data_IF_985324381495
#
_entry.id   IF_985324381495
#
_cell.length_a   1.000
_cell.length_b   1.000
_cell.length_c   1.000
_cell.angle_alpha   90.00
_cell.angle_beta   90.00
_cell.angle_gamma   90.00
#
_symmetry.space_group_name_H-M   'P 1'
#
loop_
_entity.id
_entity.type
_entity.pdbx_description
1 polymer ?
#
# COMPACT_ATOMS: atom_id res chain seq x y z
N UNK A 1 -7.42 -15.10 19.63
CA UNK A 1 -7.51 -14.22 19.19
C UNK A 1 -8.53 -13.23 19.32
N UNK A 2 -8.22 -11.82 20.05
CA UNK A 2 -8.85 -10.89 20.59
C UNK A 2 -9.96 -10.49 19.61
N UNK A 3 -11.26 -9.28 19.68
CA UNK A 3 -11.45 -8.50 18.69
C UNK A 3 -10.59 -7.37 18.31
N UNK A 4 -9.28 -7.19 18.76
CA UNK A 4 -8.44 -6.17 18.31
C UNK A 4 -7.68 -6.42 17.52
N UNK A 5 -7.18 -7.77 17.65
CA UNK A 5 -6.02 -8.80 16.85
C UNK A 5 -6.74 -8.89 15.53
N UNK A 6 -8.22 -9.36 15.14
CA UNK A 6 -8.92 -8.66 14.37
C UNK A 6 -9.31 -7.52 13.65
N UNK A 7 -9.55 -7.02 14.02
CA UNK A 7 -9.70 -5.58 13.49
C UNK A 7 -8.21 -4.96 12.66
N UNK A 8 -6.84 -5.17 13.34
CA UNK A 8 -6.06 -5.18 12.84
C UNK A 8 -5.75 -6.01 11.63
N UNK A 9 -6.08 -7.71 11.66
CA UNK A 9 -5.98 -7.95 10.59
C UNK A 9 -6.72 -7.70 9.22
N UNK A 10 -7.99 -7.09 9.86
CA UNK A 10 -9.22 -6.51 8.56
C UNK A 10 -8.32 -5.47 7.80
N UNK A 11 -7.88 -4.68 9.19
CA UNK A 11 -7.35 -2.94 8.54
C UNK A 11 -6.13 -3.65 7.26
N UNK A 12 -5.04 -4.85 7.61
CA UNK A 12 -4.24 -4.94 6.81
C UNK A 12 -4.40 -5.35 5.44
N UNK A 13 -5.41 -6.38 5.81
CA UNK A 13 -5.98 -6.66 4.15
C UNK A 13 -6.75 -5.65 3.50
N UNK A 14 -7.69 -4.99 4.16
CA UNK A 14 -8.46 -3.87 3.60
C UNK A 14 -7.41 -2.57 2.92
N UNK A 15 -6.12 -2.29 3.70
CA UNK A 15 -5.27 -1.27 3.21
C UNK A 15 -4.68 -1.85 2.23
N UNK A 16 -3.87 -3.26 2.12
CA UNK A 16 -2.91 -3.84 1.31
C UNK A 16 -4.01 -4.21 -0.30
N UNK A 17 -5.51 -4.39 0.22
CA UNK A 17 -6.00 -4.52 -0.95
C UNK A 17 -6.50 -3.29 -1.94
N UNK A 18 -7.03 -2.28 -1.09
CA UNK A 18 -7.26 -1.06 -1.69
C UNK A 18 -6.80 -0.03 -2.17
N UNK A 19 -5.49 -0.29 -1.83
CA UNK A 19 -4.06 0.41 -1.90
C UNK A 19 -3.43 -0.10 -3.46
N UNK A 20 -3.46 -1.45 -3.63
CA UNK A 20 -2.65 -2.25 -4.85
C UNK A 20 -3.66 -1.67 -5.89
N UNK A 21 -5.33 -1.98 -5.30
CA UNK A 21 -6.15 -1.13 -6.63
C UNK A 21 -6.07 0.08 -7.07
N UNK A 22 -4.90 1.19 -6.37
CA UNK A 22 -4.45 2.09 -7.04
C UNK A 22 -4.49 2.39 -8.43
N UNK A 23 -4.62 2.87 -9.62
CA UNK A 23 -4.40 2.86 -10.91
C UNK A 23 -2.86 2.98 -11.13
N UNK A 24 -1.92 3.68 -9.93
CA UNK A 24 -1.04 3.95 -10.29
C UNK A 24 0.28 2.65 -10.28
N UNK A 25 -0.43 1.58 -9.38
CA UNK A 25 0.08 0.37 -9.64
C UNK A 25 -0.04 -0.78 -10.50
N UNK A 26 -1.15 -0.90 -10.94
CA UNK A 26 -1.68 -1.68 -12.51
C UNK A 26 -1.51 -0.93 -13.48
N UNK A 27 -2.23 0.20 -13.75
CA UNK A 27 -2.25 0.64 -15.02
C UNK A 27 -0.97 0.90 -15.96
N UNK A 28 0.16 1.08 -15.24
CA UNK A 28 1.50 1.05 -16.12
C UNK A 28 1.52 -0.28 -16.47
N UNK A 29 1.45 -1.33 -16.10
CA UNK A 29 1.42 -2.93 -16.51
C UNK A 29 0.69 -2.86 -17.48
N UNK A 30 -0.64 -2.83 -17.30
CA UNK A 30 -1.66 -3.06 -18.25
C UNK A 30 -1.39 -2.24 -19.40
N UNK A 31 -1.42 -0.99 -19.33
CA UNK A 31 -0.37 -0.05 -20.84
C UNK A 31 0.47 -0.72 -21.61
N UNK A 32 1.32 -1.27 -20.73
CA UNK A 32 2.68 -2.14 -21.04
C UNK A 32 2.33 -3.53 -21.87
N UNK A 33 1.55 -4.39 -21.00
CA UNK A 33 0.74 -5.60 -21.28
C UNK A 33 -0.49 -5.80 -22.55
N UNK A 34 -0.89 -4.48 -22.74
CA UNK A 34 -1.40 -4.05 -24.30
C UNK A 34 -0.51 -4.24 -25.32
N UNK A 35 0.46 -3.23 -25.25
CA UNK A 35 1.09 -2.90 -26.22
C UNK A 35 1.84 -3.96 -26.56
N UNK A 36 2.62 -4.82 -25.56
CA UNK A 36 3.67 -6.24 -25.61
C UNK A 36 2.56 -6.93 -25.84
N UNK A 37 2.08 -7.33 -26.01
CA UNK A 37 0.44 -8.67 -26.39
C UNK A 37 1.01 -9.95 -25.24
N UNK A 38 1.23 -9.25 -23.73
CA UNK A 38 1.28 -10.20 -22.88
C UNK A 38 0.21 -11.63 -22.68
N UNK A 39 0.64 -12.65 -22.29
CA UNK A 39 0.09 -13.69 -22.11
C UNK A 39 -0.94 -13.36 -20.68
N UNK A 40 -1.63 -14.25 -20.21
CA UNK A 40 -2.59 -13.82 -18.90
C UNK A 40 -1.16 -14.69 -18.19
N UNK A 41 -0.72 -15.42 -18.16
CA UNK A 41 0.24 -16.12 -17.17
C UNK A 41 1.61 -14.91 -17.00
N UNK A 42 1.95 -14.31 -17.87
CA UNK A 42 2.99 -13.38 -17.98
C UNK A 42 2.26 -11.96 -17.04
N UNK A 43 0.74 -11.59 -17.22
CA UNK A 43 0.53 -10.43 -16.68
C UNK A 43 0.37 -11.52 -14.93
N UNK A 44 -0.12 -12.39 -14.79
CA UNK A 44 0.07 -12.68 -13.94
C UNK A 44 0.97 -12.33 -12.76
N UNK A 45 1.80 -13.44 -13.49
CA UNK A 45 3.53 -13.54 -12.96
C UNK A 45 3.93 -11.98 -12.44
N UNK A 46 4.05 -11.21 -13.60
CA UNK A 46 4.97 -9.35 -13.76
C UNK A 46 4.06 -8.94 -12.22
N UNK A 47 2.72 -8.99 -12.34
CA UNK A 47 1.35 -8.43 -11.38
C UNK A 47 1.85 -8.24 -9.91
N UNK A 48 2.15 -10.45 -10.02
CA UNK A 48 2.59 -10.58 -8.18
C UNK A 48 3.56 -9.73 -8.11
N UNK A 49 4.81 -10.33 -9.13
CA UNK A 49 6.21 -9.94 -8.63
C UNK A 49 6.30 -8.28 -8.44
N UNK A 50 5.52 -7.50 -9.13
CA UNK A 50 5.30 -5.98 -9.04
C UNK A 50 4.80 -6.04 -7.20
N UNK A 51 3.85 -6.84 -6.59
CA UNK A 51 3.11 -5.95 -5.43
C UNK A 51 3.87 -6.73 -4.57
N UNK A 52 4.63 -8.32 -4.84
CA UNK A 52 5.54 -8.44 -3.58
C UNK A 52 6.51 -7.47 -3.84
N UNK A 53 7.62 -7.21 -4.75
CA UNK A 53 8.37 -6.32 -4.68
C UNK A 53 8.02 -4.82 -3.54
N UNK A 54 7.22 -4.64 -4.38
CA UNK A 54 6.49 -3.41 -3.77
C UNK A 54 6.18 -3.20 -2.11
N UNK A 55 5.36 -4.18 -1.86
CA UNK A 55 5.10 -4.67 -0.36
C UNK A 55 6.69 -4.29 0.43
N UNK A 56 7.85 -5.60 -0.28
CA UNK A 56 8.70 -6.12 0.04
C UNK A 56 10.09 -5.12 0.60
N UNK A 57 9.71 -3.78 0.11
CA UNK A 57 10.73 -2.41 -0.02
C UNK A 57 9.98 -1.77 1.17
N UNK A 58 8.35 -1.65 0.97
CA UNK A 58 8.00 -1.10 1.88
C UNK A 58 8.17 -1.66 3.61
N UNK A 59 8.18 -2.75 3.72
CA UNK A 59 8.72 -3.46 5.09
C UNK A 59 10.24 -2.97 5.22
N UNK A 60 10.88 -3.30 4.71
CA UNK A 60 12.13 -3.21 4.62
C UNK A 60 12.22 -1.47 5.36
N UNK A 61 12.02 -0.75 4.54
CA UNK A 61 11.88 0.65 4.90
C UNK A 61 10.85 1.43 6.32
N UNK A 62 9.83 -0.06 6.47
CA UNK A 62 8.94 0.14 7.79
C UNK A 62 10.09 -0.17 8.84
N UNK A 63 10.54 -1.01 8.91
CA UNK A 63 11.59 -2.03 9.35
C UNK A 63 12.76 -1.38 10.52
N UNK A 64 13.00 -0.63 9.25
CA UNK A 64 14.33 0.27 9.44
C UNK A 64 13.66 1.44 10.40
N UNK A 65 12.79 2.02 9.80
CA UNK A 65 12.01 3.06 10.80
C UNK A 65 11.60 2.85 12.10
N UNK A 66 11.66 1.51 12.56
CA UNK A 66 10.67 0.88 13.89
C UNK A 66 12.20 0.92 14.61
N UNK A 67 13.93 0.70 13.71
CA UNK A 67 14.52 0.12 14.27
C UNK A 67 15.29 1.64 14.63
N UNK A 68 15.45 2.52 13.99
CA UNK A 68 15.94 4.13 14.14
C UNK A 68 14.90 4.33 15.15
N UNK A 69 13.67 4.43 15.30
CA UNK A 69 12.71 4.57 16.45
C UNK A 69 12.54 3.65 17.62
N UNK A 70 12.83 2.77 18.03
CA UNK A 70 13.04 2.23 19.20
C UNK A 70 14.82 2.61 19.60
N UNK A 71 15.37 2.73 18.68
CA UNK A 71 17.26 3.08 19.04
C UNK A 71 17.27 4.88 19.55
N UNK A 72 16.36 5.36 19.04
CA UNK A 72 16.45 6.91 19.20
C UNK A 72 15.30 7.74 20.19
N UNK A 73 14.29 7.16 19.95
CA UNK A 73 12.74 7.44 20.99
C UNK A 73 12.94 6.93 22.24
N UNK A 74 12.06 7.40 23.49
CA UNK A 74 11.19 6.35 24.26
C UNK A 74 10.11 5.90 23.78
N UNK A 75 9.49 4.51 24.60
CA UNK A 75 8.30 3.92 23.79
C UNK A 75 7.30 4.78 23.39
N UNK A 76 6.77 6.09 24.69
CA UNK A 76 5.68 6.66 24.89
C UNK A 76 5.87 7.58 23.69
N UNK A 77 6.55 8.10 22.65
CA UNK A 77 7.30 9.01 21.94
C UNK A 77 7.11 8.18 20.55
N UNK A 78 7.28 7.15 20.49
CA UNK A 78 6.68 5.68 19.49
C UNK A 78 4.84 6.25 19.46
N UNK A 79 4.26 5.90 19.81
CA UNK A 79 3.15 6.36 19.89
C UNK A 79 2.76 7.65 19.18
N UNK A 80 2.66 8.65 19.69
CA UNK A 80 2.99 9.85 19.33
C UNK A 80 3.37 10.09 18.09
N UNK A 81 5.19 9.80 17.80
CA UNK A 81 5.58 9.08 16.55
C UNK A 81 4.56 8.80 15.65
N UNK A 82 4.29 7.67 15.61
CA UNK A 82 3.32 6.60 14.72
C UNK A 82 2.02 7.64 14.30
N UNK A 83 1.64 8.47 15.27
CA UNK A 83 0.41 9.65 14.87
C UNK A 83 0.91 10.55 14.12
N UNK A 84 2.34 11.77 14.51
CA UNK A 84 2.72 12.25 13.62
C UNK A 84 3.03 11.67 11.96
N UNK A 85 3.71 10.78 12.24
CA UNK A 85 3.96 9.73 10.59
C UNK A 85 2.93 9.98 9.95
N UNK A 86 1.80 9.09 10.62
CA UNK A 86 0.29 9.01 9.88
C UNK A 86 -0.37 10.31 9.01
N UNK A 87 -0.26 11.16 10.40
CA UNK A 87 -0.92 12.87 9.89
C UNK A 87 0.13 13.66 8.41
N UNK A 88 1.39 13.06 8.84
CA UNK A 88 2.56 13.58 7.50
C UNK A 88 2.14 13.24 6.22
N UNK A 89 2.00 12.08 6.14
CA UNK A 89 1.52 11.29 5.43
C UNK A 89 0.01 10.89 5.00
N UNK A 90 -0.64 11.41 5.84
CA UNK A 90 -2.19 12.01 5.32
C UNK A 90 -2.19 13.42 4.59
N UNK A 91 -1.37 13.97 5.03
CA UNK A 91 -0.85 15.37 4.11
C UNK A 91 0.04 15.48 2.85
N UNK A 92 0.77 14.33 2.77
CA UNK A 92 1.47 14.17 1.69
C UNK A 92 0.39 13.83 0.46
N UNK A 93 -0.49 12.64 0.64
CA UNK A 93 -1.04 12.75 -0.28
C UNK A 93 -2.37 13.47 -0.23
N UNK A 94 -2.61 14.37 0.66
CA UNK A 94 -3.59 15.62 0.35
C UNK A 94 -2.86 16.58 -0.52
N UNK A 95 -1.63 17.02 -0.80
CA UNK A 95 -0.86 17.47 -1.40
C UNK A 95 -0.58 16.62 -2.99
N UNK A 96 -0.86 15.66 -2.96
CA UNK A 96 -0.14 14.87 -4.05
C UNK A 96 -1.46 15.23 -5.02
N UNK A 97 -2.77 14.49 -4.59
CA UNK A 97 -4.00 15.15 -4.91
C UNK A 97 -4.15 16.19 -5.65
N UNK A 98 -4.01 17.46 -5.17
CA UNK A 98 -3.56 18.68 -5.96
C UNK A 98 -2.43 18.81 -6.95
N UNK A 99 -1.57 18.42 -6.96
CA UNK A 99 -0.68 18.28 -7.68
C UNK A 99 -0.99 17.35 -8.80
N UNK A 100 -1.12 16.30 -8.82
CA UNK A 100 -1.88 15.39 -9.86
C UNK A 100 -3.04 15.98 -10.73
N UNK A 101 -3.34 16.86 -10.12
CA UNK A 101 -4.72 17.61 -11.07
C UNK A 101 -3.85 18.36 -12.44
N UNK A 102 -2.95 19.11 -12.15
CA UNK A 102 -1.76 19.99 -12.96
C UNK A 102 -1.27 19.11 -14.15
N UNK A 103 -0.53 18.04 -14.20
CA UNK A 103 0.60 17.49 -14.89
C UNK A 103 0.12 15.99 -15.78
N UNK A 104 -0.44 15.83 -16.70
CA UNK A 104 -0.47 14.45 -17.37
C UNK A 104 0.40 14.72 -18.89
N UNK A 105 1.28 14.04 -18.41
CA UNK A 105 2.15 13.19 -19.78
C UNK A 105 3.47 12.80 -19.78
N UNK A 106 3.74 11.93 -20.58
CA UNK A 106 4.79 10.86 -20.94
C UNK A 106 5.60 10.45 -19.65
N UNK A 107 5.74 8.99 -19.61
CA UNK A 107 6.97 7.83 -18.78
C UNK A 107 6.33 6.38 -18.89
N UNK A 108 6.76 6.41 -20.06
CA UNK A 108 6.36 4.86 -20.48
C UNK A 108 7.10 3.55 -20.25
N UNK A 109 8.12 3.92 -19.47
CA UNK A 109 9.44 2.91 -18.89
C UNK A 109 9.53 3.24 -17.10
N UNK A 110 9.52 4.74 -16.99
CA UNK A 110 9.85 4.92 -15.72
C UNK A 110 8.15 4.76 -15.01
N UNK A 111 7.11 4.60 -15.78
CA UNK A 111 6.46 4.28 -14.98
C UNK A 111 5.91 2.84 -13.87
N UNK A 112 6.64 1.61 -14.78
CA UNK A 112 6.81 0.49 -13.89
C UNK A 112 7.49 0.31 -13.08
N UNK A 113 8.97 1.42 -12.86
CA UNK A 113 9.86 1.64 -11.51
C UNK A 113 8.91 2.83 -10.52
N UNK A 114 8.14 3.56 -10.77
CA UNK A 114 7.25 3.72 -9.89
C UNK A 114 6.11 2.95 -9.08
N UNK A 115 5.35 2.03 -9.79
CA UNK A 115 4.83 1.14 -9.39
C UNK A 115 5.19 0.20 -7.96
N UNK A 116 6.99 -0.02 -8.53
CA UNK A 116 7.92 -0.61 -7.30
C UNK A 116 8.13 0.34 -6.16
N UNK A 117 7.71 1.63 -6.56
CA UNK A 117 7.97 2.81 -5.60
C UNK A 117 7.23 2.55 -4.37
N UNK A 118 8.24 1.96 -2.90
CA UNK A 118 7.61 1.96 -1.80
C UNK A 118 6.53 2.88 -1.16
N UNK A 119 5.56 2.59 -0.38
CA UNK A 119 4.28 3.63 0.53
C UNK A 119 4.53 3.70 1.75
N UNK A 120 4.71 4.41 2.61
CA UNK A 120 4.69 4.55 4.10
C UNK A 120 3.51 3.91 4.34
N UNK A 121 2.20 3.35 3.77
CA UNK A 121 0.72 3.46 4.47
C UNK A 121 1.28 2.16 5.57
N UNK A 122 1.79 0.98 5.30
CA UNK A 122 2.03 0.05 6.10
C UNK A 122 3.21 0.10 7.54
N UNK A 123 3.64 1.29 7.29
CA UNK A 123 4.01 2.06 8.56
C UNK A 123 3.64 1.72 10.18
N UNK A 124 2.08 2.33 10.15
CA UNK A 124 1.65 2.04 11.25
C UNK A 124 1.66 0.87 11.81
N UNK A 125 1.09 -0.09 10.97
CA UNK A 125 0.90 -1.59 10.86
C UNK A 125 2.07 -2.49 11.47
N UNK A 126 3.31 -2.08 11.23
CA UNK A 126 4.11 -2.79 11.91
C UNK A 126 4.74 -2.44 13.08
N UNK A 127 4.37 -1.10 13.53
CA UNK A 127 4.70 -0.15 14.41
C UNK A 127 3.58 -1.01 15.56
N UNK A 128 2.05 -0.98 15.43
CA UNK A 128 1.02 -1.68 16.19
C UNK A 128 1.61 -3.68 16.28
N UNK A 129 1.78 -3.89 15.24
CA UNK A 129 2.20 -5.82 15.44
C UNK A 129 3.10 -6.01 15.83
N UNK A 130 3.83 -5.20 16.13
CA UNK A 130 5.69 -5.08 17.07
C UNK A 130 4.81 -4.93 18.42
N UNK A 131 3.99 -4.46 18.84
CA UNK A 131 3.55 -4.39 20.80
C UNK A 131 3.11 -5.46 20.92
N UNK A 132 2.00 -6.57 20.13
CA UNK A 132 1.26 -7.35 20.12
C UNK A 132 2.40 -8.33 19.94
N UNK A 133 3.68 -8.97 19.75
CA UNK A 133 4.54 -9.24 19.54
C UNK A 133 5.02 -10.03 18.58
N UNK A 134 6.33 -10.88 18.46
CA UNK A 134 7.07 -10.90 16.90
C UNK A 134 6.32 -12.00 16.39
N UNK A 135 5.58 -12.87 17.07
CA UNK A 135 4.99 -13.97 16.08
C UNK A 135 3.46 -12.82 15.20
N UNK A 136 3.02 -12.25 15.52
CA UNK A 136 2.10 -11.27 15.27
C UNK A 136 2.36 -10.56 14.20
N UNK A 137 3.83 -10.20 14.57
CA UNK A 137 4.57 -8.87 13.32
C UNK A 137 5.11 -9.90 11.97
N UNK A 138 5.72 -11.21 12.63
CA UNK A 138 6.40 -11.70 10.95
C UNK A 138 4.80 -12.13 10.51
N UNK A 139 3.55 -12.56 10.89
CA UNK A 139 2.28 -12.80 10.57
C UNK A 139 1.70 -11.78 9.55
N UNK A 140 1.55 -10.33 9.85
CA UNK A 140 1.29 -9.60 9.51
C UNK A 140 1.81 -9.35 8.35
N UNK A 141 3.47 -9.02 8.24
CA UNK A 141 4.16 -9.11 7.28
C UNK A 141 3.71 -9.66 6.15
N UNK A 142 3.71 -10.97 6.07
CA UNK A 142 3.18 -12.20 5.43
C UNK A 142 2.02 -12.02 4.65
N UNK A 143 1.18 -12.01 5.33
CA UNK A 143 -0.14 -11.52 5.21
C UNK A 143 -0.29 -10.09 4.09
N UNK A 144 0.55 -9.06 4.42
CA UNK A 144 0.55 -7.68 3.35
C UNK A 144 1.38 -8.24 2.75
N UNK A 145 2.37 -9.26 2.22
CA UNK A 145 2.74 -9.37 0.77
C UNK A 145 1.92 -10.06 0.22
N UNK A 146 1.10 -10.51 0.82
CA UNK A 146 0.79 -12.12 -0.01
C UNK A 146 -0.90 -11.56 -0.47
N UNK A 147 -1.51 -10.29 0.27
CA UNK A 147 -2.56 -9.75 -0.11
C UNK A 147 -2.34 -8.92 -1.24
N UNK A 148 -1.35 -7.85 -0.63
CA UNK A 148 -0.95 -6.69 -1.95
C UNK A 148 -0.52 -7.88 -3.63
N UNK A 149 0.23 -8.82 -3.54
CA UNK A 149 0.89 -9.68 -4.49
C UNK A 149 -0.79 -10.26 -5.82
N UNK A 150 -1.49 -10.54 -4.03
CA UNK A 150 -2.85 -11.39 -4.75
C UNK A 150 -3.83 -10.44 -5.66
N UNK A 151 -3.82 -8.88 -4.68
CA UNK A 151 -4.75 -7.80 -5.28
C UNK A 151 -4.38 -7.17 -6.79
N UNK A 152 -2.77 -7.08 -6.58
CA UNK A 152 -2.37 -6.43 -7.59
C UNK A 152 -2.48 -7.57 -8.77
N UNK A 153 -2.17 -8.50 -8.81
CA UNK A 153 -2.12 -9.80 -9.86
C UNK A 153 -4.13 -9.75 -10.25
N UNK A 154 -4.90 -10.16 -9.28
CA UNK A 154 -6.32 -10.19 -9.34
C UNK A 154 -6.98 -9.03 -10.35
N UNK A 155 -6.44 -7.63 -9.51
CA UNK A 155 -6.87 -6.17 -10.77
C UNK A 155 -6.27 -6.46 -12.39
N UNK A 156 -5.23 -5.97 -12.34
CA UNK A 156 -4.84 -6.55 -13.18
C UNK A 156 -4.93 -7.58 -14.66
N UNK A 157 -5.44 -8.70 -14.27
CA UNK A 157 -6.09 -10.02 -15.00
C UNK A 157 -7.52 -9.11 -15.23
N UNK A 158 -8.18 -8.63 -14.32
CA UNK A 158 -9.82 -8.13 -14.66
C UNK A 158 -9.59 -6.82 -16.09
N UNK A 159 -8.71 -6.35 -15.24
CA UNK A 159 -8.35 -5.25 -16.33
C UNK A 159 -8.30 -5.53 -17.85
N UNK A 160 -6.96 -6.23 -17.74
CA UNK A 160 -6.68 -6.75 -19.13
C UNK A 160 -7.37 -7.74 -19.88
N UNK A 161 -8.45 -8.67 -19.37
CA UNK A 161 -9.78 -8.97 -19.43
C UNK A 161 -10.92 -8.03 -20.15
N UNK A 162 -10.51 -6.54 -20.13
CA UNK A 162 -12.24 -5.78 -19.84
C UNK A 162 -12.91 -5.90 -19.27
N UNK A 163 -13.15 -6.71 -18.15
CA UNK A 163 -14.28 -6.90 -17.42
C UNK A 163 -14.57 -5.70 -16.94
N UNK A 164 -13.91 -4.96 -16.58
CA UNK A 164 -13.88 -3.32 -15.46
C UNK A 164 -13.42 -2.69 -16.02
N UNK A 165 -13.71 -1.70 -17.70
CA UNK A 165 -13.50 -0.76 -17.85
C UNK A 165 -13.94 0.49 -17.32
N UNK A 166 -14.98 0.44 -16.00
CA UNK A 166 -15.39 1.40 -15.16
C UNK A 166 -13.40 1.68 -14.15
N UNK A 167 -12.58 0.97 -14.02
CA UNK A 167 -11.74 0.69 -13.33
C UNK A 167 -10.72 1.61 -14.32
N UNK A 168 -10.52 1.29 -15.14
CA UNK A 168 -9.56 2.06 -16.19
C UNK A 168 -10.19 3.75 -16.31
N UNK A 169 -11.47 3.85 -15.93
CA UNK A 169 -11.69 5.23 -15.76
C UNK A 169 -11.45 5.70 -14.29
N UNK A 170 -11.36 5.06 -13.12
CA UNK A 170 -10.76 5.65 -11.99
C UNK A 170 -9.50 5.99 -12.42
N UNK A 171 -9.82 7.66 -11.30
CA UNK A 171 -8.72 8.55 -11.46
C UNK A 171 -7.88 8.23 -10.09
N UNK A 172 -6.66 8.42 -10.25
CA UNK A 172 -5.97 7.99 -8.90
C UNK A 172 -6.46 8.45 -7.62
N UNK A 173 -6.35 9.99 -7.67
CA UNK A 173 -7.21 10.82 -6.48
C UNK A 173 -8.22 9.73 -5.63
N UNK A 174 -9.19 8.92 -5.93
CA UNK A 174 -9.79 8.11 -5.40
C UNK A 174 -9.29 6.99 -4.37
N UNK A 175 -8.43 6.77 -5.25
CA UNK A 175 -7.99 5.40 -4.43
C UNK A 175 -7.03 6.13 -2.77
N UNK A 176 -6.61 7.22 -3.30
CA UNK A 176 -5.82 8.17 -2.29
C UNK A 176 -6.93 8.67 -0.94
N UNK A 177 -7.53 9.33 -1.49
CA UNK A 177 -9.18 9.63 -0.69
C UNK A 177 -9.18 8.00 0.00
N UNK A 178 -9.41 6.78 -0.27
CA UNK A 178 -9.71 5.60 0.53
C UNK A 178 -8.64 5.57 1.95
N UNK A 179 -7.51 5.70 1.03
CA UNK A 179 -5.97 5.31 1.90
C UNK A 179 -6.10 6.69 3.18
N UNK A 180 -6.62 7.80 2.53
CA UNK A 180 -6.70 8.70 3.81
C UNK A 180 -7.41 8.14 4.39
N UNK A 181 -8.61 8.03 4.29
CA UNK A 181 -9.78 7.76 5.17
C UNK A 181 -9.26 6.38 6.00
N UNK A 182 -9.02 5.02 5.14
CA UNK A 182 -8.34 4.20 6.48
C UNK A 182 -7.12 4.50 7.72
N UNK A 183 -6.31 5.34 7.02
CA UNK A 183 -5.27 6.07 7.99
C UNK A 183 -5.71 6.80 8.74
N UNK A 184 -6.67 7.56 8.85
CA UNK A 184 -7.31 8.66 9.77
C UNK A 184 -8.15 7.84 10.98
N UNK A 185 -8.94 6.51 10.58
CA UNK A 185 -9.48 5.75 11.54
C UNK A 185 -8.46 5.15 12.19
N UNK A 186 -7.22 4.16 11.23
CA UNK A 186 -6.28 3.94 11.87
C UNK A 186 -5.26 4.95 12.98
N UNK A 187 -5.32 5.98 12.64
CA UNK A 187 -4.99 7.17 13.90
C UNK A 187 -5.96 7.64 14.83
N UNK A 188 -7.31 7.43 14.74
CA UNK A 188 -8.03 7.14 15.77
C UNK A 188 -8.10 5.72 16.63
N UNK A 189 -7.70 4.64 15.99
CA UNK A 189 -7.57 3.63 16.97
C UNK A 189 -6.55 4.12 17.53
N UNK A 190 -5.37 4.51 17.41
CA UNK A 190 -4.32 4.58 18.10
C UNK A 190 -3.84 5.25 19.29
N UNK A 191 -4.77 6.58 18.94
CA UNK A 191 -5.26 7.65 20.01
C UNK A 191 -5.84 6.54 20.89
N UNK A 192 -6.80 6.08 20.79
CA UNK A 192 -7.43 5.32 21.93
C UNK A 192 -6.71 4.17 23.05
N UNK A 193 -5.71 3.10 22.22
CA UNK A 193 -5.00 2.11 23.10
C UNK A 193 -3.73 2.79 23.74
#
# INVERSE_FOLDING_TARGET
MNIMDLILIISIILIASIHMIAPDHWMPLTVLSIKRSYSLGNIVFISALIGFLHSFISIIISLLILYLGLSLLNFTDLKYFSLALIFIVCIYFLVGLFKERKESNTLENSSLMVSILPDPAIIPFIINSSILGMNFLIFSIILFISISSLALAFISVLVNRGIIKALSKLKPYYADYLIIIILIITAIYILFE
#
